data_IF_175092624519
#
_entry.id   IF_175092624519
#
_cell.length_a   1.000
_cell.length_b   1.000
_cell.length_c   1.000
_cell.angle_alpha   90.00
_cell.angle_beta   90.00
_cell.angle_gamma   90.00
#
_symmetry.space_group_name_H-M   'P 1'
#
loop_
_entity.id
_entity.type
_entity.pdbx_description
1 polymer ?
#
# COMPACT_ATOMS: atom_id res chain seq x y z
N UNK A 1 -16.89 68.76 15.04
CA UNK A 1 -15.51 68.91 14.54
C UNK A 1 -15.05 67.19 14.15
N UNK A 2 -15.51 67.01 13.40
CA UNK A 2 -15.74 65.57 13.60
C UNK A 2 -13.94 64.87 13.15
N UNK A 3 -13.26 64.18 13.99
CA UNK A 3 -12.41 63.30 14.08
C UNK A 3 -12.72 62.17 14.08
N UNK A 4 -12.36 61.51 12.74
CA UNK A 4 -12.42 60.21 12.01
C UNK A 4 -11.26 59.33 12.81
N UNK A 5 -11.68 58.21 13.14
CA UNK A 5 -10.80 57.02 13.44
C UNK A 5 -10.56 56.04 12.71
N UNK A 6 -9.35 56.05 11.81
CA UNK A 6 -8.58 55.35 10.71
C UNK A 6 -8.58 53.99 11.94
N UNK A 7 -8.73 53.24 11.80
CA UNK A 7 -8.27 51.57 12.09
C UNK A 7 -7.31 51.12 10.88
N UNK A 8 -6.40 50.54 11.72
CA UNK A 8 -5.56 49.74 11.18
C UNK A 8 -5.54 47.97 11.12
N UNK A 9 -6.47 47.76 9.77
CA UNK A 9 -6.35 46.31 9.78
C UNK A 9 -4.84 45.69 10.04
N UNK A 10 -4.31 45.02 10.65
CA UNK A 10 -3.11 44.01 10.75
C UNK A 10 -3.58 42.98 10.29
N UNK A 11 -2.68 43.00 8.53
CA UNK A 11 -2.81 41.73 8.02
C UNK A 11 -2.24 39.99 8.44
N UNK A 12 -1.99 39.82 8.95
CA UNK A 12 -1.19 38.69 9.72
C UNK A 12 -1.43 37.68 8.51
N UNK A 13 0.00 38.09 7.76
CA UNK A 13 0.39 37.01 6.85
C UNK A 13 1.46 36.04 7.57
N UNK A 14 0.42 34.74 7.41
CA UNK A 14 0.68 33.61 7.92
C UNK A 14 2.29 32.97 6.69
N UNK A 15 3.13 33.07 7.13
CA UNK A 15 4.36 32.62 6.44
C UNK A 15 3.68 31.40 6.25
N UNK A 16 3.73 30.54 4.88
CA UNK A 16 3.63 28.71 4.67
C UNK A 16 5.01 28.97 5.12
N UNK A 17 5.95 28.00 5.97
CA UNK A 17 6.94 27.74 5.92
C UNK A 17 7.21 26.23 4.68
N UNK A 18 7.50 26.80 3.88
CA UNK A 18 7.53 25.03 2.65
C UNK A 18 9.03 24.43 3.11
N UNK A 19 8.57 23.50 4.02
CA UNK A 19 9.53 22.45 4.61
C UNK A 19 10.12 21.65 2.91
N UNK A 20 11.49 22.46 2.27
CA UNK A 20 11.76 21.22 1.50
C UNK A 20 11.79 19.99 1.60
N UNK A 21 11.45 18.87 0.83
CA UNK A 21 11.35 17.51 1.07
C UNK A 21 12.82 17.48 1.10
N UNK A 22 13.21 16.49 2.09
CA UNK A 22 14.67 16.51 2.00
C UNK A 22 14.97 15.22 1.01
N UNK A 23 15.49 15.28 0.32
CA UNK A 23 15.59 14.08 -0.23
C UNK A 23 16.97 12.75 0.82
N UNK A 24 16.40 11.95 0.22
CA UNK A 24 16.78 10.85 0.75
C UNK A 24 18.40 10.53 0.72
N UNK A 25 18.98 11.08 1.89
CA UNK A 25 20.71 10.69 1.51
C UNK A 25 21.17 9.28 1.34
N UNK A 26 21.30 8.70 0.12
CA UNK A 26 21.58 7.54 -0.02
C UNK A 26 23.44 7.31 0.88
N UNK A 27 23.90 5.83 1.60
CA UNK A 27 24.91 6.19 1.07
C UNK A 27 26.07 6.33 0.60
N UNK A 28 27.69 7.24 0.62
CA UNK A 28 28.35 7.42 0.36
C UNK A 28 29.09 6.35 -0.42
N UNK A 29 30.53 6.97 -1.24
CA UNK A 29 31.34 5.80 -2.01
C UNK A 29 31.94 5.17 -0.51
N UNK A 30 32.51 4.37 -0.91
CA UNK A 30 33.28 3.01 0.09
C UNK A 30 32.47 3.01 1.34
N UNK A 31 31.16 3.14 1.55
CA UNK A 31 30.19 2.47 2.43
C UNK A 31 30.20 1.34 2.53
N UNK A 32 30.63 0.15 1.87
CA UNK A 32 30.88 -0.65 1.46
C UNK A 32 32.67 -1.31 0.67
N UNK A 33 33.39 -2.06 1.37
CA UNK A 33 34.72 -2.16 0.79
C UNK A 33 34.77 -2.17 -0.51
N UNK A 34 35.21 -1.15 -1.80
CA UNK A 34 35.49 -1.32 -2.98
C UNK A 34 34.16 -0.89 -3.63
N UNK A 35 32.91 -0.22 -2.98
CA UNK A 35 31.96 -0.08 -3.48
C UNK A 35 31.43 1.28 -3.72
N UNK A 36 31.00 1.98 -4.78
CA UNK A 36 31.02 3.31 -4.78
C UNK A 36 29.41 3.34 -5.33
N UNK A 37 29.33 4.78 -5.73
CA UNK A 37 27.90 4.91 -6.25
C UNK A 37 28.43 5.27 -8.08
N UNK A 38 27.73 4.66 -8.58
CA UNK A 38 27.21 4.77 -9.84
C UNK A 38 26.91 5.89 -10.47
N UNK A 39 27.13 6.80 -11.30
CA UNK A 39 26.35 7.72 -11.86
C UNK A 39 25.83 8.94 -10.53
N UNK A 40 25.02 9.74 -10.92
CA UNK A 40 23.79 10.77 -9.93
C UNK A 40 22.83 10.27 -9.70
N UNK A 41 22.30 10.37 -8.58
CA UNK A 41 20.80 10.26 -7.77
C UNK A 41 19.61 10.46 -9.04
N UNK A 42 19.36 9.40 -9.28
CA UNK A 42 18.21 9.83 -10.83
C UNK A 42 16.92 10.25 -9.95
N UNK A 43 15.99 11.47 -10.08
CA UNK A 43 14.78 11.19 -9.52
C UNK A 43 13.89 11.46 -10.47
N UNK A 44 12.16 10.66 -10.09
CA UNK A 44 11.10 10.82 -10.70
C UNK A 44 9.90 11.32 -9.97
N UNK A 45 8.96 12.54 -10.33
CA UNK A 45 8.07 12.64 -9.84
C UNK A 45 6.89 11.52 -10.59
N UNK A 46 5.57 11.92 -10.31
CA UNK A 46 4.46 11.21 -10.36
C UNK A 46 4.62 11.19 -11.90
N UNK A 47 5.07 11.91 -13.14
CA UNK A 47 4.93 11.82 -14.05
C UNK A 47 5.49 10.95 -15.23
N UNK A 48 6.71 11.09 -14.53
CA UNK A 48 8.25 10.22 -14.63
C UNK A 48 8.21 8.54 -14.33
N UNK A 49 6.78 8.16 -13.47
CA UNK A 49 7.47 7.22 -12.86
C UNK A 49 6.74 5.56 -13.92
N UNK A 50 6.23 6.37 -15.13
CA UNK A 50 5.78 5.42 -16.12
C UNK A 50 7.03 5.35 -16.97
N UNK A 51 8.27 5.77 -16.94
CA UNK A 51 9.56 5.77 -17.78
C UNK A 51 10.62 4.44 -16.68
N UNK A 52 9.98 4.39 -15.35
CA UNK A 52 10.91 3.18 -14.85
C UNK A 52 10.48 1.87 -13.90
N UNK A 53 8.98 1.67 -14.54
CA UNK A 53 8.36 0.88 -14.02
C UNK A 53 7.49 0.29 -15.54
N UNK A 54 7.96 -0.39 -15.96
CA UNK A 54 7.09 -1.22 -17.24
C UNK A 54 5.91 -2.01 -16.61
N UNK A 55 4.78 -1.53 -16.21
CA UNK A 55 3.46 -2.12 -15.64
C UNK A 55 3.70 -1.78 -14.37
N UNK A 56 2.30 -1.57 -13.82
CA UNK A 56 2.10 -1.67 -12.32
C UNK A 56 2.79 0.45 -11.71
N UNK A 57 3.06 1.04 -12.58
CA UNK A 57 3.39 2.73 -12.00
C UNK A 57 1.97 2.99 -11.16
N UNK A 58 0.73 2.57 -12.08
CA UNK A 58 -0.86 2.46 -11.43
C UNK A 58 -0.92 2.51 -10.29
N UNK A 59 -0.34 1.49 -9.52
CA UNK A 59 -0.43 0.90 -8.26
C UNK A 59 0.24 2.11 -6.99
N UNK A 60 1.67 2.26 -7.24
CA UNK A 60 2.09 3.10 -6.70
C UNK A 60 1.56 4.76 -6.89
N UNK A 61 0.92 4.85 -7.98
CA UNK A 61 0.49 6.13 -8.11
C UNK A 61 -0.67 6.37 -7.32
N UNK A 62 -1.84 4.99 -7.07
CA UNK A 62 -3.05 4.60 -6.12
C UNK A 62 -2.77 5.07 -4.63
N UNK A 63 -1.55 4.66 -4.72
CA UNK A 63 -1.71 4.35 -2.96
C UNK A 63 -0.75 5.29 -2.45
N UNK A 64 -0.70 6.77 -3.02
CA UNK A 64 -0.03 7.93 -3.17
C UNK A 64 1.42 8.65 -2.95
N UNK A 65 1.67 7.93 -4.24
CA UNK A 65 3.41 8.00 -4.55
C UNK A 65 3.82 9.62 -4.73
N UNK A 66 4.87 10.09 -4.38
CA UNK A 66 5.33 11.40 -4.35
C UNK A 66 6.37 11.39 -5.51
N UNK A 67 7.25 11.16 -4.65
CA UNK A 67 8.60 10.60 -5.50
C UNK A 67 9.59 9.52 -5.82
N UNK A 68 10.08 9.51 -6.48
CA UNK A 68 10.83 8.30 -6.75
C UNK A 68 12.61 8.33 -6.75
N UNK A 69 13.58 7.91 -6.14
CA UNK A 69 15.11 8.43 -6.07
C UNK A 69 15.42 7.09 -6.34
N UNK A 70 16.78 6.78 -7.32
CA UNK A 70 17.56 5.88 -7.55
C UNK A 70 18.93 6.15 -7.71
N UNK A 71 19.42 5.67 -7.19
CA UNK A 71 20.97 5.34 -6.79
C UNK A 71 21.33 4.14 -7.02
N UNK A 72 22.72 3.82 -7.91
CA UNK A 72 23.06 3.11 -8.85
C UNK A 72 24.59 2.84 -7.72
N UNK A 73 24.99 1.51 -7.69
CA UNK A 73 25.82 1.10 -7.22
C UNK A 73 27.12 0.36 -7.80
N UNK A 74 28.37 0.52 -7.87
CA UNK A 74 29.17 -0.79 -8.59
C UNK A 74 30.34 -1.15 -7.40
N UNK A 75 30.11 -2.64 -7.61
CA UNK A 75 31.61 -2.95 -6.52
C UNK A 75 31.77 -4.32 -7.31
N UNK A 76 32.79 -5.35 -6.86
CA UNK A 76 33.13 -6.36 -7.12
C UNK A 76 32.66 -6.71 -8.74
N UNK A 77 32.94 -6.26 -9.70
CA UNK A 77 32.13 -6.19 -10.98
C UNK A 77 30.66 -6.86 -11.15
N UNK A 78 30.23 -5.97 -9.84
CA UNK A 78 27.98 -6.08 -10.10
C UNK A 78 27.93 -4.60 -9.87
N UNK A 79 26.45 -4.82 -10.78
CA UNK A 79 25.91 -3.12 -10.01
C UNK A 79 24.41 -3.69 -9.00
N UNK A 80 24.29 -2.71 -8.09
CA UNK A 80 22.96 -2.85 -7.11
C UNK A 80 22.34 -1.53 -7.55
N UNK A 81 21.23 -1.55 -7.67
CA UNK A 81 20.31 -0.57 -7.67
C UNK A 81 19.31 -0.61 -6.62
N UNK A 82 19.26 0.72 -5.84
CA UNK A 82 18.30 1.54 -5.01
C UNK A 82 17.28 2.39 -5.88
N UNK A 83 16.09 1.91 -5.59
CA UNK A 83 15.40 2.59 -5.53
C UNK A 83 14.25 2.56 -4.15
N UNK A 84 14.14 3.88 -3.91
CA UNK A 84 13.77 4.67 -2.77
C UNK A 84 12.34 5.56 -3.20
N UNK A 85 11.23 4.68 -2.84
CA UNK A 85 10.09 4.97 -3.26
C UNK A 85 9.14 6.12 -2.04
N UNK A 86 9.21 7.75 -1.69
CA UNK A 86 8.53 8.38 -1.37
C UNK A 86 7.08 8.11 -1.19
N UNK A 87 6.44 7.50 -0.18
CA UNK A 87 5.04 7.68 -0.33
C UNK A 87 4.43 8.60 1.03
N UNK A 88 3.19 8.79 0.80
CA UNK A 88 2.63 10.10 1.25
C UNK A 88 2.00 9.89 2.95
N UNK A 89 2.47 8.66 3.49
CA UNK A 89 2.44 8.47 4.67
C UNK A 89 2.73 7.40 5.04
N UNK A 90 2.92 6.35 6.00
CA UNK A 90 3.24 4.79 6.26
C UNK A 90 2.08 3.62 6.15
N UNK A 91 1.02 4.37 6.03
CA UNK A 91 0.00 3.25 5.52
C UNK A 91 0.29 3.06 3.67
N UNK A 92 0.59 4.22 2.90
CA UNK A 92 0.52 4.43 1.64
C UNK A 92 2.07 3.18 1.50
N UNK A 93 3.31 3.11 2.09
CA UNK A 93 4.48 2.81 2.14
C UNK A 93 4.27 1.05 2.29
N UNK A 94 3.65 0.92 3.45
CA UNK A 94 3.06 -0.34 4.36
C UNK A 94 2.33 -1.01 3.36
N UNK A 95 1.72 -0.67 2.31
CA UNK A 95 0.30 -1.25 1.55
C UNK A 95 1.32 -1.88 0.32
N UNK A 96 2.38 -0.71 -0.12
CA UNK A 96 3.03 -1.28 -1.36
C UNK A 96 4.30 -2.42 -0.76
N UNK A 97 4.97 -2.44 0.38
CA UNK A 97 4.95 -3.16 0.59
C UNK A 97 4.99 -4.06 0.76
N UNK A 98 3.29 -4.69 1.79
CA UNK A 98 2.73 -6.18 1.33
C UNK A 98 2.46 -6.63 0.11
N UNK A 99 2.07 -5.62 -0.67
CA UNK A 99 1.62 -6.10 -2.10
C UNK A 99 2.71 -6.51 -2.84
N UNK A 100 3.65 -6.15 -2.41
CA UNK A 100 5.02 -6.91 -3.23
C UNK A 100 5.76 -7.91 -2.94
N UNK A 101 5.21 -7.93 -1.27
CA UNK A 101 6.81 -9.14 -1.16
C UNK A 101 5.97 -9.97 -0.61
N UNK A 102 4.37 -10.07 -0.99
CA UNK A 102 3.31 -11.50 -0.63
C UNK A 102 3.84 -12.11 0.66
N UNK A 103 4.50 -13.27 0.85
CA UNK A 103 5.23 -13.78 2.10
C UNK A 103 6.16 -13.22 2.29
N UNK A 104 6.02 -12.90 3.89
CA UNK A 104 7.43 -11.81 4.03
C UNK A 104 8.56 -12.87 4.20
N UNK A 105 9.67 -12.53 4.03
CA UNK A 105 11.07 -13.44 4.15
C UNK A 105 12.59 -12.78 4.91
N UNK A 106 11.94 -12.22 6.53
CA UNK A 106 13.35 -11.95 6.83
C UNK A 106 14.62 -11.93 6.62
N UNK A 107 15.70 -11.04 6.30
CA UNK A 107 16.98 -11.78 6.71
C UNK A 107 17.84 -11.17 7.86
N UNK A 108 18.79 -12.14 8.23
CA UNK A 108 19.33 -11.59 9.24
C UNK A 108 20.37 -10.00 9.03
N UNK A 109 20.42 -9.38 10.25
CA UNK A 109 21.09 -8.02 10.21
C UNK A 109 20.41 -7.16 9.97
N UNK A 110 19.03 -6.93 9.71
CA UNK A 110 18.06 -5.53 9.30
C UNK A 110 17.22 -5.98 10.63
N UNK A 111 16.84 -4.31 11.10
CA UNK A 111 15.96 -4.62 12.06
C UNK A 111 14.39 -4.08 11.85
N UNK A 112 14.47 -3.05 10.96
CA UNK A 112 13.35 -2.74 10.63
C UNK A 112 12.65 -3.88 9.62
N UNK A 113 11.56 -3.72 9.37
CA UNK A 113 10.66 -4.59 8.63
C UNK A 113 11.19 -5.17 7.02
N UNK A 114 11.06 -5.55 6.61
CA UNK A 114 11.92 -6.19 5.36
C UNK A 114 11.42 -7.75 4.78
N UNK A 115 11.63 -7.51 3.06
CA UNK A 115 11.45 -9.39 3.33
C UNK A 115 12.85 -9.17 1.71
N UNK A 116 13.67 -10.60 1.84
CA UNK A 116 14.53 -10.34 0.99
C UNK A 116 14.98 -11.97 0.22
N UNK A 117 15.54 -12.11 -0.55
CA UNK A 117 16.37 -12.48 -1.04
C UNK A 117 17.79 -12.11 -1.69
N UNK A 118 18.73 -13.49 -2.40
CA UNK A 118 19.72 -12.95 -3.02
C UNK A 118 19.63 -11.98 -4.70
N UNK A 119 18.50 -12.15 -4.95
CA UNK A 119 18.15 -11.12 -6.20
C UNK A 119 18.35 -9.84 -5.63
N UNK A 120 17.07 -9.46 -4.34
CA UNK A 120 16.43 -8.37 -3.97
C UNK A 120 15.76 -8.39 -2.52
N UNK A 121 16.12 -6.86 -1.75
CA UNK A 121 15.62 -6.34 -0.86
C UNK A 121 14.36 -5.82 -0.58
N UNK A 122 13.25 -5.72 -0.33
CA UNK A 122 12.24 -4.84 -0.13
C UNK A 122 12.76 -4.27 1.55
N UNK A 123 12.29 -3.29 1.91
CA UNK A 123 12.39 -2.77 3.00
C UNK A 123 11.84 -1.61 3.10
N UNK A 124 10.78 -1.76 4.54
CA UNK A 124 9.74 -0.55 4.65
C UNK A 124 10.31 0.26 6.19
N UNK A 125 10.20 1.33 5.86
CA UNK A 125 10.76 2.26 6.62
C UNK A 125 10.28 3.73 6.82
N UNK A 126 9.28 4.17 7.69
CA UNK A 126 8.27 5.44 7.97
C UNK A 126 7.94 5.43 6.48
N UNK A 127 7.45 6.53 5.78
CA UNK A 127 6.91 6.57 4.59
C UNK A 127 7.35 6.07 3.08
N UNK A 128 8.50 5.56 3.85
CA UNK A 128 9.91 4.98 2.46
C UNK A 128 9.28 3.74 1.97
N UNK A 129 9.15 3.24 0.97
CA UNK A 129 9.35 1.59 0.26
C UNK A 129 10.23 1.74 0.01
N UNK A 130 11.57 0.48 0.13
CA UNK A 130 12.96 0.89 -0.56
C UNK A 130 13.28 -0.55 -1.36
N UNK A 131 13.46 -0.51 -2.07
CA UNK A 131 14.11 -1.49 -2.89
C UNK A 131 15.45 -1.79 -3.57
N UNK A 132 15.98 -2.72 -3.20
CA UNK A 132 17.41 -2.66 -3.40
C UNK A 132 17.10 -4.09 -4.35
N UNK A 133 17.89 -3.82 -5.82
CA UNK A 133 17.97 -5.13 -6.46
C UNK A 133 19.54 -4.90 -7.03
N UNK A 134 19.80 -6.73 -6.97
CA UNK A 134 20.82 -7.39 -7.42
C UNK A 134 20.39 -7.99 -8.92
N UNK A 135 20.43 -7.70 -9.81
CA UNK A 135 20.48 -8.18 -11.02
C UNK A 135 20.60 -9.58 -11.31
N UNK A 136 22.36 -9.51 -10.60
CA UNK A 136 22.49 -10.61 -11.09
C UNK A 136 22.75 -12.00 -10.04
N UNK A 137 21.51 -11.58 -8.95
CA UNK A 137 21.48 -12.49 -7.93
C UNK A 137 22.50 -13.43 -7.25
N UNK A 138 23.77 -12.81 -7.08
CA UNK A 138 24.48 -13.27 -6.71
C UNK A 138 24.60 -12.80 -5.38
N UNK A 139 24.84 -14.75 -4.61
CA UNK A 139 24.23 -14.55 -3.02
C UNK A 139 25.44 -14.31 -2.41
N UNK A 140 26.88 -13.71 -2.58
CA UNK A 140 27.77 -12.96 -2.29
C UNK A 140 27.72 -11.81 -1.84
N UNK A 141 26.27 -11.16 -2.59
CA UNK A 141 25.91 -9.71 -2.78
C UNK A 141 25.37 -9.44 -1.50
N UNK A 142 24.67 -10.62 -0.88
CA UNK A 142 23.75 -10.35 -0.06
C UNK A 142 24.25 -9.21 1.58
N UNK A 143 25.37 -9.47 2.01
CA UNK A 143 26.02 -8.76 2.85
C UNK A 143 25.91 -7.24 2.55
N UNK A 144 26.30 -6.63 0.99
CA UNK A 144 26.88 -5.19 0.48
C UNK A 144 25.43 -4.92 0.95
N UNK A 145 23.84 -5.65 -0.12
CA UNK A 145 22.32 -5.54 -0.21
C UNK A 145 22.30 -4.75 1.50
N UNK A 146 22.46 -6.04 2.47
CA UNK A 146 22.01 -5.73 4.06
C UNK A 146 22.84 -4.10 4.48
N UNK A 147 23.76 -4.41 3.95
CA UNK A 147 24.18 -2.87 4.39
C UNK A 147 23.13 -1.69 4.05
N UNK A 148 23.69 -1.98 2.98
CA UNK A 148 22.45 -0.32 1.87
C UNK A 148 21.26 -0.87 3.09
N UNK A 149 21.09 -1.49 3.11
CA UNK A 149 19.17 -1.99 3.85
C UNK A 149 19.53 -0.90 5.24
N UNK A 150 20.50 -1.30 5.78
CA UNK A 150 21.03 -0.62 7.15
C UNK A 150 21.11 0.90 7.40
N UNK A 151 22.08 1.19 6.17
CA UNK A 151 22.57 2.79 6.41
C UNK A 151 21.21 3.66 5.85
N UNK A 152 20.83 3.01 4.88
CA UNK A 152 19.64 3.68 4.40
C UNK A 152 18.27 3.68 5.53
N UNK A 153 18.01 2.64 6.39
CA UNK A 153 17.14 2.72 6.97
C UNK A 153 17.55 3.48 8.12
N UNK A 154 18.90 3.94 8.55
CA UNK A 154 19.50 4.18 9.91
C UNK A 154 18.88 6.01 9.51
N UNK A 155 19.03 6.65 8.18
CA UNK A 155 18.92 7.84 7.54
C UNK A 155 17.42 8.17 7.61
N UNK A 156 16.68 7.25 8.04
CA UNK A 156 15.06 7.62 7.59
C UNK A 156 14.61 7.83 9.16
N UNK A 157 13.94 8.95 9.28
CA UNK A 157 13.27 8.85 10.54
C UNK A 157 12.34 7.71 11.08
N UNK A 158 11.73 7.41 12.29
CA UNK A 158 10.34 6.28 12.87
C UNK A 158 9.44 7.46 12.10
N UNK A 159 8.43 6.62 11.50
CA UNK A 159 6.85 7.03 11.14
C UNK A 159 6.48 6.53 12.32
N UNK A 160 4.99 7.02 12.31
CA UNK A 160 4.03 6.69 12.94
C UNK A 160 3.52 5.38 13.01
N UNK A 161 2.82 4.35 13.80
CA UNK A 161 2.50 3.41 13.57
C UNK A 161 1.52 2.87 12.88
N UNK A 162 1.21 2.09 11.88
CA UNK A 162 -0.15 2.21 10.89
C UNK A 162 -0.92 1.41 11.77
N UNK A 163 -2.10 1.90 12.02
CA UNK A 163 -3.49 1.21 12.18
C UNK A 163 -4.43 0.92 11.52
N UNK A 164 -4.55 1.28 9.97
CA UNK A 164 -5.37 1.13 9.13
C UNK A 164 -5.59 -0.69 9.04
N UNK A 165 -4.70 -1.57 8.82
CA UNK A 165 -5.42 -2.59 9.11
C UNK A 165 -6.11 -3.13 10.86
N UNK A 166 -6.10 -2.47 11.68
CA UNK A 166 -6.94 -2.92 12.79
C UNK A 166 -8.31 -2.79 13.07
N UNK A 167 -8.96 -2.53 11.38
CA UNK A 167 -10.34 -2.48 11.04
C UNK A 167 -10.57 -4.15 10.69
N UNK A 168 -9.65 -4.96 10.39
CA UNK A 168 -9.84 -6.14 10.52
C UNK A 168 -9.85 -6.95 11.91
N UNK A 169 -10.76 -8.06 12.06
CA UNK A 169 -10.74 -9.00 13.13
C UNK A 169 -9.66 -9.58 13.23
N UNK A 170 -8.87 -9.83 14.28
CA UNK A 170 -8.20 -10.67 14.68
C UNK A 170 -8.21 -12.12 14.73
N UNK A 171 -9.08 -12.33 14.97
CA UNK A 171 -9.91 -13.97 15.28
C UNK A 171 -10.12 -14.60 13.64
N UNK A 172 -9.13 -15.93 13.86
CA UNK A 172 -8.97 -16.89 13.22
C UNK A 172 -8.36 -16.31 11.90
N UNK A 173 -7.77 -14.78 11.95
CA UNK A 173 -6.99 -14.23 10.60
C UNK A 173 -5.70 -15.06 10.16
N UNK A 174 -5.67 -15.26 8.97
CA UNK A 174 -4.31 -15.94 8.20
C UNK A 174 -3.21 -15.03 8.64
N UNK A 175 -1.83 -15.52 9.28
CA UNK A 175 -0.78 -14.70 9.62
C UNK A 175 -0.03 -14.00 8.45
N UNK A 176 0.37 -12.70 8.27
CA UNK A 176 0.92 -12.34 6.90
C UNK A 176 0.16 -12.50 6.06
N UNK A 177 -1.38 -12.42 6.21
CA UNK A 177 -2.15 -12.26 4.97
C UNK A 177 -2.70 -10.80 4.45
N UNK A 178 -2.79 -10.09 5.25
CA UNK A 178 -3.12 -8.33 5.60
C UNK A 178 -2.60 -7.73 4.89
N UNK A 179 -3.75 -7.09 4.09
CA UNK A 179 -3.23 -6.41 3.01
C UNK A 179 -3.85 -4.90 3.02
N UNK A 180 -3.04 -3.60 2.32
CA UNK A 180 -3.96 -1.86 2.75
C UNK A 180 -4.42 -2.19 1.36
N UNK A 181 -5.54 -1.35 1.07
CA UNK A 181 -6.02 -1.29 -0.31
C UNK A 181 -6.63 0.46 -0.37
N UNK A 182 -6.53 0.90 -1.63
CA UNK A 182 -6.61 2.50 -2.12
C UNK A 182 -7.57 2.46 -3.37
N UNK A 183 -7.86 1.45 -4.00
CA UNK A 183 -8.43 2.09 -5.41
C UNK A 183 -8.42 0.90 -5.91
N UNK A 184 -8.89 0.53 -7.43
CA UNK A 184 -9.20 -0.35 -8.34
C UNK A 184 -8.00 -1.72 -8.20
N UNK A 185 -6.56 -1.17 -8.63
CA UNK A 185 -5.28 -1.72 -8.80
C UNK A 185 -4.91 -2.47 -7.54
N UNK A 186 -4.88 -2.23 -6.35
CA UNK A 186 -4.60 -2.84 -4.82
C UNK A 186 -5.87 -3.86 -4.77
N UNK A 187 -7.06 -3.65 -5.16
CA UNK A 187 -8.45 -4.18 -4.96
C UNK A 187 -8.50 -5.54 -5.87
N UNK A 188 -7.63 -4.92 -6.95
CA UNK A 188 -7.94 -6.54 -7.89
C UNK A 188 -6.35 -7.06 -7.94
N UNK A 189 -5.45 -7.18 -7.22
CA UNK A 189 -4.94 -8.19 -6.70
C UNK A 189 -5.38 -9.28 -5.52
N UNK A 190 -6.66 -8.64 -4.60
CA UNK A 190 -7.28 -9.38 -4.31
C UNK A 190 -8.68 -10.17 -4.80
N UNK A 191 -8.98 -9.37 -5.09
CA UNK A 191 -10.56 -9.62 -6.30
C UNK A 191 -11.09 -8.87 -7.00
N UNK A 192 -11.47 -9.25 -8.26
CA UNK A 192 -11.95 -8.43 -9.12
C UNK A 192 -13.89 -8.42 -8.72
N UNK A 193 -13.97 -6.97 -7.96
CA UNK A 193 -15.15 -6.93 -7.71
C UNK A 193 -16.30 -6.31 -9.25
N UNK A 194 -15.93 -5.77 -9.90
CA UNK A 194 -16.48 -5.05 -11.05
C UNK A 194 -15.04 -3.92 -11.59
N UNK A 195 -15.24 -3.11 -12.65
CA UNK A 195 -14.14 -2.54 -13.56
C UNK A 195 -14.29 -0.97 -12.33
N UNK A 196 -13.21 -0.47 -12.35
CA UNK A 196 -13.16 0.79 -11.84
C UNK A 196 -13.20 0.89 -10.19
N UNK A 197 -13.07 2.15 -9.66
CA UNK A 197 -13.23 2.85 -7.96
C UNK A 197 -14.67 2.08 -7.30
N UNK A 198 -14.80 0.56 -7.86
CA UNK A 198 -16.11 0.28 -7.00
C UNK A 198 -16.35 0.39 -5.85
N UNK A 199 -15.57 0.63 -5.20
CA UNK A 199 -15.49 0.70 -3.52
C UNK A 199 -15.75 2.49 -3.58
N UNK A 200 -15.46 3.39 -3.85
CA UNK A 200 -15.09 4.44 -3.95
C UNK A 200 -14.01 5.13 -3.10
N UNK A 201 -12.89 4.71 -3.33
CA UNK A 201 -11.65 4.24 -2.02
C UNK A 201 -11.13 5.97 -2.57
N UNK A 202 -11.11 6.39 -3.78
CA UNK A 202 -10.57 7.41 -4.28
C UNK A 202 -9.32 7.93 -4.29
N UNK A 203 -8.42 6.50 -4.10
CA UNK A 203 -7.27 7.05 -3.96
C UNK A 203 -6.63 7.83 -2.57
N UNK A 204 -7.67 8.06 -1.54
CA UNK A 204 -7.59 8.77 -0.32
C UNK A 204 -7.68 7.94 1.03
N UNK A 205 -9.17 7.16 0.93
CA UNK A 205 -9.69 6.21 2.18
C UNK A 205 -8.93 4.64 1.83
N UNK A 206 -8.40 4.09 3.00
CA UNK A 206 -7.63 2.81 3.43
C UNK A 206 -8.38 1.84 3.58
N UNK A 207 -8.71 0.95 2.61
CA UNK A 207 -9.48 -0.45 3.17
C UNK A 207 -8.60 -1.32 3.13
N UNK A 208 -9.01 -2.32 4.24
CA UNK A 208 -7.96 -3.75 4.28
C UNK A 208 -8.44 -5.05 4.11
N UNK A 209 -7.62 -6.01 3.36
CA UNK A 209 -8.04 -7.38 3.73
C UNK A 209 -7.42 -8.21 4.08
N UNK A 210 -7.84 -9.30 4.10
CA UNK A 210 -7.07 -10.66 4.84
C UNK A 210 -7.57 -11.79 4.59
N UNK A 211 -6.86 -12.76 4.56
CA UNK A 211 -7.49 -14.27 4.77
C UNK A 211 -7.69 -14.84 6.61
N UNK A 212 -8.63 -15.68 6.00
CA UNK A 212 -9.35 -15.79 7.05
C UNK A 212 -9.64 -17.55 7.51
N UNK A 213 -8.87 -18.35 8.44
CA UNK A 213 -9.07 -19.63 8.90
C UNK A 213 -10.27 -20.05 8.84
N UNK A 214 -11.26 -20.69 8.03
CA UNK A 214 -12.34 -21.71 8.38
C UNK A 214 -12.40 -23.30 9.31
N UNK A 215 -13.15 -23.46 9.93
CA UNK A 215 -13.40 -24.42 10.55
C UNK A 215 -12.83 -25.98 9.53
N UNK A 216 -13.70 -25.58 8.78
CA UNK A 216 -13.41 -26.90 7.59
C UNK A 216 -13.33 -25.90 6.15
N UNK A 217 -12.38 -26.44 5.50
CA UNK A 217 -12.11 -26.25 4.01
C UNK A 217 -10.58 -24.91 3.72
N UNK A 218 -10.99 -24.39 2.42
CA UNK A 218 -9.67 -23.10 2.24
C UNK A 218 -10.54 -22.52 2.96
N UNK A 219 -9.72 -21.37 3.16
CA UNK A 219 -9.37 -19.77 3.94
C UNK A 219 -10.57 -19.27 3.29
N UNK A 220 -11.05 -18.34 3.35
CA UNK A 220 -11.70 -16.81 2.51
C UNK A 220 -11.30 -15.81 2.87
N UNK A 221 -11.54 -14.91 1.80
CA UNK A 221 -10.73 -13.31 2.41
C UNK A 221 -11.77 -12.63 2.56
N UNK A 222 -11.25 -11.64 3.71
CA UNK A 222 -12.57 -10.29 4.22
C UNK A 222 -12.27 -9.32 3.55
N UNK A 223 -12.83 -8.44 2.84
CA UNK A 223 -12.36 -7.07 2.47
C UNK A 223 -13.28 -5.88 3.45
N UNK A 224 -12.21 -5.12 4.70
CA UNK A 224 -12.92 -4.30 5.13
C UNK A 224 -12.88 -2.60 4.76
N UNK A 225 -13.86 -1.75 3.84
CA UNK A 225 -13.91 -0.83 3.58
C UNK A 225 -14.30 0.32 4.16
N UNK A 226 -13.76 1.30 5.02
CA UNK A 226 -14.23 2.11 5.97
C UNK A 226 -14.64 3.80 5.56
N UNK A 227 -15.91 4.42 5.85
CA UNK A 227 -16.04 5.60 4.89
C UNK A 227 -16.43 6.33 6.65
N UNK A 228 -16.43 7.92 6.16
CA UNK A 228 -16.22 8.72 7.33
C UNK A 228 -17.83 8.61 7.65
N UNK A 229 -18.88 8.09 6.79
CA UNK A 229 -19.79 8.30 7.78
C UNK A 229 -20.57 7.41 6.81
N UNK A 230 -22.20 6.59 7.22
CA UNK A 230 -22.77 5.78 7.13
C UNK A 230 -23.99 6.38 5.42
N UNK A 231 -24.01 7.52 5.28
CA UNK A 231 -24.41 8.27 4.07
C UNK A 231 -23.58 7.77 3.19
N UNK A 232 -21.78 7.76 2.90
CA UNK A 232 -20.77 7.46 2.16
C UNK A 232 -20.69 5.91 1.65
N UNK A 233 -20.68 5.38 3.16
CA UNK A 233 -21.10 4.32 2.89
C UNK A 233 -22.14 3.32 2.36
N UNK A 234 -23.28 3.49 2.31
CA UNK A 234 -24.57 3.37 1.19
C UNK A 234 -24.88 3.96 -0.33
N UNK A 235 -23.66 4.73 -0.25
CA UNK A 235 -23.24 5.43 -1.49
C UNK A 235 -22.47 4.51 -2.49
N UNK A 236 -21.16 3.56 -1.95
CA UNK A 236 -19.85 3.29 -2.18
C UNK A 236 -21.10 1.73 -2.29
N UNK A 237 -22.00 1.34 -1.30
CA UNK A 237 -22.61 0.22 -1.58
C UNK A 237 -22.95 0.38 -3.13
N UNK A 238 -24.03 1.02 -2.88
CA UNK A 238 -24.83 1.39 -4.20
C UNK A 238 -24.35 1.55 -5.24
N UNK A 239 -22.81 1.71 -5.93
CA UNK A 239 -21.91 2.07 -6.37
C UNK A 239 -21.41 0.49 -7.02
N UNK A 240 -21.25 -0.30 -5.93
CA UNK A 240 -21.37 -1.45 -6.04
C UNK A 240 -21.56 -2.30 -6.38
N UNK A 241 -23.25 -2.60 -6.04
CA UNK A 241 -23.96 -3.03 -7.15
C UNK A 241 -24.49 -3.00 -8.02
N UNK A 242 -24.18 -1.61 -8.44
CA UNK A 242 -24.91 -1.53 -9.64
C UNK A 242 -23.74 -1.74 -11.05
N UNK A 243 -22.64 -1.27 -10.46
CA UNK A 243 -21.57 -1.61 -11.56
C UNK A 243 -20.42 -3.47 -11.12
N UNK A 244 -21.36 -4.00 -10.25
CA UNK A 244 -20.92 -5.34 -9.89
C UNK A 244 -20.48 -6.13 -10.94
N UNK A 245 -19.71 -7.27 -11.27
CA UNK A 245 -19.16 -7.65 -12.33
C UNK A 245 -20.02 -8.13 -12.90
N UNK A 246 -20.09 -8.50 -14.12
CA UNK A 246 -22.21 -9.38 -14.56
C UNK A 246 -21.36 -11.12 -14.79
N UNK A 247 -20.11 -10.76 -14.67
CA UNK A 247 -19.58 -12.77 -14.40
C UNK A 247 -19.68 -13.35 -12.83
N UNK A 248 -20.28 -12.41 -12.18
CA UNK A 248 -20.60 -12.87 -10.92
C UNK A 248 -22.09 -12.98 -11.02
N UNK A 249 -22.75 -13.74 -10.41
CA UNK A 249 -24.40 -14.87 -10.60
C UNK A 249 -24.74 -14.37 -8.97
N UNK A 250 -25.30 -12.89 -8.84
CA UNK A 250 -26.21 -13.04 -7.69
C UNK A 250 -26.76 -13.73 -7.31
N UNK A 251 -26.91 -14.25 -5.96
CA UNK A 251 -27.81 -15.17 -5.58
C UNK A 251 -29.08 -15.07 -4.88
N UNK A 252 -29.16 -13.68 -4.05
CA UNK A 252 -29.71 -13.03 -3.35
C UNK A 252 -29.16 -11.90 -2.74
N UNK A 253 -30.38 -11.12 -2.47
CA UNK A 253 -30.25 -9.43 -1.71
C UNK A 253 -31.18 -8.84 -1.11
N UNK A 254 -30.80 -8.13 -0.05
CA UNK A 254 -31.20 -7.22 0.77
C UNK A 254 -30.95 -5.74 0.60
N UNK A 255 -31.74 -4.69 1.85
CA UNK A 255 -31.41 -3.75 1.29
C UNK A 255 -29.77 -3.44 1.57
N UNK A 256 -29.03 -3.73 2.46
CA UNK A 256 -27.93 -3.68 3.18
C UNK A 256 -26.88 -4.82 2.65
N UNK A 257 -27.59 -6.11 1.94
CA UNK A 257 -26.29 -7.08 1.39
C UNK A 257 -26.74 -7.79 0.16
N UNK A 258 -26.06 -8.06 -0.28
CA UNK A 258 -25.83 -9.70 -1.65
C UNK A 258 -25.70 -10.39 -1.56
N UNK A 259 -25.56 -11.70 -1.63
CA UNK A 259 -24.87 -12.75 -1.75
C UNK A 259 -24.94 -13.28 -3.26
N UNK A 260 -23.07 -13.25 -3.72
CA UNK A 260 -23.20 -13.71 -5.04
C UNK A 260 -21.92 -15.17 -4.71
N UNK A 261 -22.06 -15.77 -6.00
CA UNK A 261 -21.25 -16.98 -6.57
C UNK A 261 -20.07 -16.42 -7.85
N UNK A 262 -18.68 -16.63 -7.59
CA UNK A 262 -18.43 -16.80 -9.06
C UNK A 262 -17.80 -17.78 -9.76
N UNK A 263 -17.30 -17.51 -11.13
CA UNK A 263 -16.62 -18.53 -11.98
C UNK A 263 -16.58 -19.58 -11.37
N UNK A 264 -15.65 -19.47 -10.83
CA UNK A 264 -14.78 -20.49 -9.73
C UNK A 264 -15.89 -21.24 -8.92
N UNK A 265 -17.33 -21.04 -8.52
CA UNK A 265 -17.97 -21.43 -8.20
C UNK A 265 -17.52 -21.29 -6.51
N UNK A 266 -17.10 -20.27 -6.30
CA UNK A 266 -17.01 -19.62 -4.51
C UNK A 266 -17.63 -19.21 -4.52
N UNK A 267 -18.57 -18.97 -3.48
CA UNK A 267 -19.34 -17.74 -2.75
C UNK A 267 -18.67 -16.48 -2.37
N UNK A 268 -19.43 -15.61 -2.37
CA UNK A 268 -19.56 -14.64 -1.80
C UNK A 268 -20.47 -13.53 -1.31
N UNK A 269 -20.23 -13.01 0.08
CA UNK A 269 -21.19 -11.74 -0.05
C UNK A 269 -20.86 -10.55 0.74
N UNK A 270 -21.28 -9.21 -0.05
CA UNK A 270 -21.11 -8.18 0.79
C UNK A 270 -22.24 -7.57 1.54
N UNK A 271 -22.19 -6.44 2.46
CA UNK A 271 -22.89 -6.01 3.29
C UNK A 271 -22.56 -4.58 3.96
N UNK A 272 -23.27 -3.83 4.00
CA UNK A 272 -22.78 -2.64 5.06
C UNK A 272 -23.18 -2.82 6.54
N UNK A 273 -22.07 -2.47 6.80
CA UNK A 273 -22.51 -2.59 8.72
C UNK A 273 -21.97 -1.12 9.04
N UNK A 274 -23.28 -0.48 9.36
CA UNK A 274 -22.55 1.14 9.93
C UNK A 274 -22.23 1.96 8.71
N UNK A 275 -20.88 2.46 9.26
CA UNK A 275 -20.01 3.35 8.21
C UNK A 275 -19.33 2.53 7.48
N UNK A 276 -19.22 1.35 7.46
CA UNK A 276 -18.34 0.19 6.34
C UNK A 276 -19.26 -0.73 5.41
N UNK A 277 -18.34 -0.97 4.49
CA UNK A 277 -18.75 -1.92 3.65
C UNK A 277 -17.58 -3.29 3.70
N UNK A 278 -18.25 -4.69 4.22
CA UNK A 278 -17.75 -5.82 4.71
C UNK A 278 -18.00 -6.46 3.35
N UNK A 279 -16.82 -7.50 2.65
CA UNK A 279 -17.38 -7.96 2.06
C UNK A 279 -16.24 -9.42 2.11
N UNK A 280 -17.07 -10.81 1.93
CA UNK A 280 -16.50 -11.65 2.04
C UNK A 280 -16.44 -12.46 0.42
N UNK A 281 -15.24 -13.32 0.30
CA UNK A 281 -14.97 -13.39 -0.56
C UNK A 281 -14.34 -14.93 -0.98
N UNK A 282 -14.24 -16.00 -2.04
CA UNK A 282 -13.59 -17.21 -1.84
C UNK A 282 -14.22 -18.15 -1.18
N UNK A 283 -15.48 -17.93 -0.16
CA UNK A 283 -16.21 -18.56 0.02
C UNK A 283 -16.78 -20.11 -0.05
N UNK A 284 -16.39 -21.32 0.77
CA UNK A 284 -16.09 -22.59 0.46
C UNK A 284 -17.86 -22.86 -0.06
N UNK A 285 -18.67 -22.55 1.06
CA UNK A 285 -19.92 -22.53 1.28
C UNK A 285 -20.96 -21.66 1.32
N UNK A 286 -21.85 -21.42 0.72
CA UNK A 286 -23.02 -19.96 0.37
C UNK A 286 -22.94 -19.38 1.77
N UNK A 287 -22.88 -18.36 2.10
CA UNK A 287 -23.04 -17.31 3.31
C UNK A 287 -24.95 -17.96 3.84
N UNK A 288 -25.24 -16.98 4.92
CA UNK A 288 -26.52 -17.44 5.23
C UNK A 288 -27.38 -16.42 4.66
N UNK A 289 -28.15 -15.85 4.01
CA UNK A 289 -28.98 -14.87 3.53
C UNK A 289 -29.51 -13.95 4.76
N UNK A 290 -29.79 -14.93 5.79
CA UNK A 290 -30.33 -13.88 7.40
C UNK A 290 -29.29 -13.23 7.97
N UNK A 291 -29.09 -12.11 8.49
CA UNK A 291 -28.40 -11.67 9.50
C UNK A 291 -28.66 -12.62 10.62
N UNK A 292 -27.21 -13.19 11.43
CA UNK A 292 -27.07 -13.20 12.90
C UNK A 292 -26.79 -11.63 13.36
#
# INVERSE_FOLDING_TARGET
MNICKAGVLLFACSLLVVVPLSALDFPGDDFYSGWHRSGPCAKYDPAGLYNVIDGGAELFLEMGFIDLQVQKYLGSGAEIAVEAYHMENEAAALGIYLLKCSKETPLPGISDRHSGDRFQIALLKSNYFIFINNFGGSQDLLPVMTTLARQIAAAIPHGRVVRELDILPAENQVPGSALLLRGPYSLQSVYTLGLGDILLLGGKTFAAAAAYHEASGPSHTMIVAPYADAALARAAFANLRQNFDPYHQVLGAGADFFVFKDFQNYFGRAEIRENRIVILVKLSQQPDSRLE
#
